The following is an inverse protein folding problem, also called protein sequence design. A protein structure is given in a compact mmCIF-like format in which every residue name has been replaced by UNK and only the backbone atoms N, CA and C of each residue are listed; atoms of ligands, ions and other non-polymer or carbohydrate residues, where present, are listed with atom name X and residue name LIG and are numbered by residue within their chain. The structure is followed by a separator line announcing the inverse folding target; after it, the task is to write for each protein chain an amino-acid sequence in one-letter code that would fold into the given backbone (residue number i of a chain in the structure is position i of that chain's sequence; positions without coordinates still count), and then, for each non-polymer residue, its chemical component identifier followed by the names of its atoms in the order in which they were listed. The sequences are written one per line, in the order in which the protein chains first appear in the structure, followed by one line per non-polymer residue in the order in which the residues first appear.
data_IF_559137013899
#
_entry.id   IF_559137013899
#
_cell.length_a   1.000
_cell.length_b   1.000
_cell.length_c   1.000
_cell.angle_alpha   90.00
_cell.angle_beta   90.00
_cell.angle_gamma   90.00
#
_symmetry.space_group_name_H-M   'P 1'
#
loop_
_entity.id
_entity.type
_entity.pdbx_description
1 polymer ?
#
# COMPACT_ATOMS: atom_id res chain seq x y z
N UNK A 1 -3.21 -17.20 15.87
CA UNK A 1 -3.77 -18.37 15.24
C UNK A 1 -3.19 -19.83 15.87
N UNK A 2 -1.90 -20.33 16.22
CA UNK A 2 -1.68 -21.72 16.58
C UNK A 2 -2.60 -21.78 18.22
N UNK A 3 -2.74 -20.51 19.19
CA UNK A 3 -3.26 -20.35 19.98
C UNK A 3 -4.75 -20.78 20.02
N UNK A 4 -5.51 -21.05 18.97
CA UNK A 4 -6.62 -20.29 19.04
C UNK A 4 -7.54 -19.14 19.23
N UNK A 5 -6.80 -18.10 19.44
CA UNK A 5 -7.18 -16.90 19.73
C UNK A 5 -7.47 -15.92 18.79
N UNK A 6 -8.93 -15.57 18.39
CA UNK A 6 -9.34 -14.58 17.88
C UNK A 6 -8.34 -13.25 17.85
N UNK A 7 -8.09 -12.39 16.74
CA UNK A 7 -7.36 -11.55 16.90
C UNK A 7 -7.31 -10.50 15.81
N UNK A 8 -7.48 -9.23 15.98
CA UNK A 8 -7.42 -8.14 14.76
C UNK A 8 -6.03 -7.33 15.20
N UNK A 9 -5.86 -6.72 14.08
CA UNK A 9 -4.17 -5.81 14.10
C UNK A 9 -4.85 -4.58 12.95
N UNK A 10 -4.56 -3.26 13.71
CA UNK A 10 -4.15 -2.51 12.70
C UNK A 10 -3.02 -1.95 11.82
N UNK A 11 -2.28 -3.36 11.70
CA UNK A 11 -0.97 -3.37 10.73
C UNK A 11 -1.44 -3.32 9.57
N UNK A 12 -0.56 -2.53 8.97
CA UNK A 12 -1.34 -2.71 7.24
C UNK A 12 -0.79 -3.54 6.26
N UNK A 13 0.40 -4.09 6.90
CA UNK A 13 0.44 -5.23 6.31
C UNK A 13 -0.54 -6.61 6.52
N UNK A 14 -1.33 -6.32 7.56
CA UNK A 14 -2.22 -7.43 7.94
C UNK A 14 -3.54 -7.35 6.55
N UNK A 15 -3.87 -5.79 6.54
CA UNK A 15 -5.05 -5.66 5.65
C UNK A 15 -4.66 -6.50 4.11
N UNK A 16 -5.76 -7.43 3.98
CA UNK A 16 -5.42 -8.12 2.51
C UNK A 16 -4.31 -8.40 2.23
N UNK A 17 -3.26 -9.72 2.73
CA UNK A 17 -2.25 -9.54 2.73
C UNK A 17 -1.82 -10.78 2.15
N UNK A 18 -3.06 -11.29 1.58
CA UNK A 18 -2.94 -12.63 0.28
C UNK A 18 -2.10 -11.58 -1.22
N UNK A 19 -1.95 -10.34 -1.49
CA UNK A 19 -1.80 -9.73 -2.66
C UNK A 19 -0.15 -9.24 -2.31
N UNK A 20 0.52 -8.97 -1.00
CA UNK A 20 1.48 -8.71 -0.05
C UNK A 20 2.72 -9.77 -0.31
N UNK A 21 2.25 -10.50 0.58
CA UNK A 21 2.35 -12.24 1.27
C UNK A 21 1.33 -13.23 1.42
N UNK A 22 1.90 -13.98 0.05
CA UNK A 22 0.96 -14.77 0.08
C UNK A 22 1.16 -16.16 0.55
N UNK A 23 2.61 -16.43 1.00
CA UNK A 23 2.92 -17.59 1.57
C UNK A 23 2.70 -17.84 2.61
N UNK A 24 2.86 -16.58 3.77
CA UNK A 24 3.03 -16.15 4.93
C UNK A 24 1.27 -16.37 5.32
N UNK A 25 0.76 -15.55 4.28
CA UNK A 25 -0.61 -15.70 4.84
C UNK A 25 -1.40 -16.64 4.59
N UNK A 26 -1.06 -17.97 3.63
CA UNK A 26 -1.29 -19.15 3.43
C UNK A 26 -1.51 -19.93 4.61
N UNK A 27 -0.07 -19.65 5.67
CA UNK A 27 0.28 -20.48 6.62
C UNK A 27 -0.73 -20.04 7.63
N UNK A 28 -0.73 -18.82 7.94
CA UNK A 28 -1.54 -18.28 9.02
C UNK A 28 -2.80 -18.91 9.00
N UNK A 29 -3.80 -18.42 7.64
CA UNK A 29 -4.99 -18.97 7.01
C UNK A 29 -5.38 -20.42 7.54
N UNK A 30 -4.71 -21.37 7.31
CA UNK A 30 -4.22 -22.80 7.56
C UNK A 30 -4.57 -23.37 9.20
N UNK A 31 -3.78 -22.52 9.69
CA UNK A 31 -3.44 -22.51 11.46
C UNK A 31 -5.16 -21.66 11.93
N UNK A 32 -5.22 -20.40 11.48
CA UNK A 32 -6.58 -20.08 11.87
C UNK A 32 -7.94 -21.10 11.77
N UNK A 33 -7.70 -21.39 11.00
CA UNK A 33 -8.98 -22.26 9.96
C UNK A 33 -9.00 -23.87 10.94
N UNK A 34 -7.74 -24.59 11.29
CA UNK A 34 -7.33 -25.53 12.00
C UNK A 34 -7.88 -25.25 13.54
N UNK A 35 -7.61 -24.00 13.81
CA UNK A 35 -7.90 -23.61 15.30
C UNK A 35 -8.76 -23.09 15.68
N UNK A 36 -9.74 -23.00 15.00
CA UNK A 36 -11.02 -22.24 14.97
C UNK A 36 -11.22 -20.56 15.51
N UNK A 37 -10.11 -19.67 14.80
CA UNK A 37 -9.80 -18.71 14.86
C UNK A 37 -9.94 -17.91 13.81
N UNK A 38 -9.93 -16.89 14.10
CA UNK A 38 -9.99 -15.58 13.16
C UNK A 38 -9.03 -14.56 13.48
N UNK A 39 -8.07 -13.98 12.76
CA UNK A 39 -6.74 -13.35 12.46
C UNK A 39 -7.47 -12.25 11.34
N UNK A 40 -7.48 -10.92 11.55
CA UNK A 40 -7.71 -9.63 10.33
C UNK A 40 -7.14 -8.70 10.96
N UNK A 41 -6.69 -7.89 9.56
CA UNK A 41 -5.92 -6.81 9.47
C UNK A 41 -7.28 -5.91 9.44
N UNK A 42 -7.24 -4.45 10.03
CA UNK A 42 -8.33 -3.43 9.82
C UNK A 42 -7.65 -2.08 10.12
N UNK A 43 -8.78 -1.43 10.40
CA UNK A 43 -8.07 0.42 10.61
C UNK A 43 -8.61 1.16 9.36
N UNK A 44 -8.22 1.81 9.06
CA UNK A 44 -8.38 3.40 7.97
C UNK A 44 -8.86 2.55 6.83
N UNK A 45 -8.17 1.65 6.91
CA UNK A 45 -7.86 1.09 5.36
C UNK A 45 -9.44 0.34 5.07
N UNK A 46 -9.97 -0.37 5.76
CA UNK A 46 -10.91 -1.02 5.79
C UNK A 46 -11.57 -0.56 5.77
N UNK A 47 -12.22 0.48 6.62
CA UNK A 47 -13.37 1.56 6.85
C UNK A 47 -13.42 2.33 5.61
N UNK A 48 -12.02 2.99 5.02
CA UNK A 48 -12.47 3.87 4.04
C UNK A 48 -12.95 3.00 2.86
N UNK A 49 -11.80 2.86 1.74
CA UNK A 49 -11.39 1.78 1.14
C UNK A 49 -12.30 0.57 0.71
N UNK A 50 -12.32 0.04 1.90
CA UNK A 50 -13.05 -1.29 1.68
C UNK A 50 -14.10 -1.22 1.95
N UNK A 51 -15.52 -0.65 2.90
CA UNK A 51 -16.25 -0.23 3.02
C UNK A 51 -17.08 0.73 2.18
N UNK A 52 -16.40 1.97 2.51
CA UNK A 52 -17.28 3.48 1.75
C UNK A 52 -16.60 3.02 0.14
N UNK A 53 -15.28 2.80 -0.07
CA UNK A 53 -15.45 2.77 -1.97
C UNK A 53 -16.25 1.85 -2.14
N UNK A 54 -16.36 0.72 -1.57
CA UNK A 54 -16.84 -0.69 -2.42
C UNK A 54 -18.49 -0.41 -2.67
N UNK A 55 -18.88 0.23 -1.24
CA UNK A 55 -20.31 0.15 -1.02
C UNK A 55 -21.01 1.44 -2.48
N UNK A 56 -19.95 2.32 -2.80
CA UNK A 56 -19.79 3.49 -3.57
C UNK A 56 -20.59 2.83 -4.94
N UNK A 57 -18.99 2.01 -5.07
CA UNK A 57 -19.07 1.28 -6.22
C UNK A 57 -20.11 0.57 -7.05
N UNK A 58 -20.09 -0.62 -5.73
CA UNK A 58 -21.14 -1.55 -5.67
C UNK A 58 -22.72 -0.98 -5.78
N UNK A 59 -23.15 0.36 -5.58
CA UNK A 59 -24.25 0.86 -6.12
C UNK A 59 -23.93 1.34 -7.12
N UNK A 60 -23.30 1.57 -8.45
CA UNK A 60 -22.70 1.82 -9.52
C UNK A 60 -23.21 0.84 -10.77
N UNK A 61 -24.29 1.16 -11.77
CA UNK A 61 -24.33 0.31 -12.77
C UNK A 61 -23.69 -0.08 -13.54
N UNK A 62 -22.86 0.90 -13.64
CA UNK A 62 -21.47 1.11 -14.42
C UNK A 62 -20.35 1.67 -14.35
N UNK A 63 -18.94 0.91 -13.86
CA UNK A 63 -17.66 1.28 -13.48
C UNK A 63 -16.90 1.12 -14.85
N UNK A 64 -16.15 2.51 -14.81
CA UNK A 64 -15.01 2.51 -15.58
C UNK A 64 -13.53 2.90 -15.04
N UNK A 65 -13.63 3.43 -14.35
CA UNK A 65 -11.99 3.51 -13.30
C UNK A 65 -13.46 3.89 -12.00
N UNK A 66 -11.83 3.38 -11.10
CA UNK A 66 -11.83 3.97 -10.01
C UNK A 66 -10.90 5.25 -9.01
N UNK A 67 -10.52 5.98 -8.82
CA UNK A 67 -9.82 6.67 -8.41
C UNK A 67 -9.86 7.19 -7.01
N UNK A 68 -8.79 6.82 -5.70
CA UNK A 68 -9.09 7.76 -4.64
C UNK A 68 -7.37 7.98 -4.24
N UNK A 69 -7.50 9.05 -3.02
CA UNK A 69 -6.19 9.52 -2.51
C UNK A 69 -6.80 9.65 -1.34
N UNK A 70 -5.24 9.47 -0.47
CA UNK A 70 -5.17 9.91 0.57
C UNK A 70 -3.71 10.59 0.74
N UNK A 71 -4.18 11.86 1.74
CA UNK A 71 -2.50 11.90 2.13
C UNK A 71 -2.50 12.29 3.61
N UNK A 72 -1.14 12.19 4.42
CA UNK A 72 -1.11 12.58 5.68
C UNK A 72 0.51 13.21 6.11
N UNK A 73 0.60 13.83 6.92
CA UNK A 73 2.06 14.64 7.45
C UNK A 73 2.98 13.64 7.45
N UNK A 74 3.93 13.21 7.28
CA UNK A 74 4.82 12.22 7.42
C UNK A 74 5.56 12.40 8.78
N UNK A 75 5.54 14.20 9.27
CA UNK A 75 5.92 14.46 10.64
C UNK A 75 4.95 14.24 11.68
N UNK A 76 4.03 13.38 11.17
CA UNK A 76 3.13 13.39 12.91
C UNK A 76 3.48 11.55 13.26
N UNK A 77 4.37 11.07 12.17
CA UNK A 77 3.97 9.72 12.44
C UNK A 77 5.37 9.21 12.78
N UNK A 78 6.18 10.14 13.24
CA UNK A 78 7.79 9.87 13.49
C UNK A 78 8.87 9.40 12.57
N UNK A 79 10.31 9.23 12.73
CA UNK A 79 11.04 9.21 11.91
C UNK A 79 11.36 8.32 11.01
N UNK A 80 10.71 7.20 11.46
CA UNK A 80 10.92 5.79 10.76
C UNK A 80 10.25 6.16 9.37
N UNK A 81 9.01 6.67 9.58
CA UNK A 81 8.05 6.98 8.59
C UNK A 81 8.55 7.63 7.37
N UNK A 82 8.70 8.85 7.63
CA UNK A 82 9.52 10.22 7.51
C UNK A 82 10.76 9.27 6.46
N UNK A 83 11.69 8.69 6.67
CA UNK A 83 12.73 8.03 6.62
C UNK A 83 12.25 7.06 5.13
N UNK A 84 11.04 6.09 4.91
CA UNK A 84 10.60 5.00 4.87
C UNK A 84 9.94 5.82 3.35
N UNK A 85 9.33 7.22 3.69
CA UNK A 85 9.25 7.76 2.52
C UNK A 85 10.10 9.11 1.73
N UNK A 86 10.86 8.72 2.07
CA UNK A 86 12.35 9.31 1.26
C UNK A 86 12.20 10.69 1.68
N UNK A 87 11.85 11.37 3.00
CA UNK A 87 11.72 12.67 3.17
C UNK A 87 13.14 12.86 3.91
N UNK A 88 13.44 14.26 3.51
CA UNK A 88 15.23 14.97 3.53
C UNK A 88 16.07 14.37 2.34
N UNK A 89 15.62 13.28 1.67
CA UNK A 89 16.46 12.82 0.19
C UNK A 89 16.62 14.00 -0.87
N UNK A 90 17.77 13.61 -1.15
CA UNK A 90 17.77 14.67 -2.70
C UNK A 90 16.88 13.60 -3.54
N UNK A 91 16.88 14.10 -4.76
CA UNK A 91 15.43 13.98 -5.84
C UNK A 91 16.87 12.53 -6.35
N UNK A 92 18.55 12.39 -6.68
CA UNK A 92 19.06 11.44 -6.58
C UNK A 92 18.58 10.53 -5.79
N UNK A 93 19.09 10.73 -4.40
CA UNK A 93 19.16 9.53 -3.74
C UNK A 93 17.43 9.09 -3.64
N UNK A 94 16.68 9.95 -3.77
CA UNK A 94 15.29 9.20 -3.66
C UNK A 94 14.90 7.99 -4.31
N UNK A 95 15.76 8.72 -5.96
CA UNK A 95 15.50 7.77 -7.09
C UNK A 95 16.16 6.26 -7.02
N UNK A 96 17.27 6.25 -6.23
CA UNK A 96 18.00 5.08 -5.96
C UNK A 96 17.32 4.56 -4.75
N UNK A 97 17.05 4.61 -3.60
CA UNK A 97 16.73 4.64 -2.62
C UNK A 97 15.12 4.18 -2.51
N UNK A 98 14.40 4.58 -3.28
CA UNK A 98 13.07 4.51 -2.98
C UNK A 98 12.27 3.89 -4.36
N UNK A 99 12.66 4.75 -5.42
CA UNK A 99 11.71 4.94 -6.42
C UNK A 99 12.45 3.51 -7.74
N UNK A 100 13.94 2.71 -7.03
CA UNK A 100 14.64 1.97 -7.87
C UNK A 100 13.88 0.46 -8.15
N UNK A 101 13.10 0.39 -7.12
CA UNK A 101 11.70 -0.74 -6.95
C UNK A 101 10.68 -0.39 -8.39
N UNK A 102 10.34 0.64 -8.58
CA UNK A 102 9.27 0.86 -9.66
C UNK A 102 9.76 0.45 -11.10
N UNK A 103 11.04 -0.03 -10.93
CA UNK A 103 11.98 -0.12 -12.31
C UNK A 103 12.22 -1.90 -12.50
N UNK A 104 11.51 -2.25 -11.70
CA UNK A 104 11.70 -3.75 -11.84
C UNK A 104 10.74 -4.21 -12.82
N UNK A 105 10.83 -5.25 -13.43
CA UNK A 105 9.75 -6.34 -13.89
C UNK A 105 8.81 -6.92 -12.96
N UNK A 106 7.54 -6.86 -13.61
CA UNK A 106 6.21 -6.98 -12.97
C UNK A 106 7.16 -8.99 -12.28
N UNK A 107 7.91 -9.84 -12.86
CA UNK A 107 7.75 -10.95 -12.41
C UNK A 107 9.00 -11.40 -11.24
N UNK A 108 10.21 -10.06 -11.56
CA UNK A 108 11.12 -9.77 -10.12
C UNK A 108 10.42 -9.33 -9.27
N UNK A 109 9.44 -8.50 -9.18
CA UNK A 109 8.65 -7.81 -8.29
C UNK A 109 7.93 -8.94 -7.47
N UNK A 110 7.20 -9.32 -8.20
CA UNK A 110 6.47 -10.82 -7.61
C UNK A 110 7.36 -12.29 -7.01
N UNK A 111 8.41 -11.98 -7.33
CA UNK A 111 9.33 -12.58 -6.71
C UNK A 111 9.90 -12.45 -5.69
N UNK A 112 9.57 -11.23 -5.28
CA UNK A 112 10.53 -10.14 -3.74
C UNK A 112 9.33 -10.43 -3.19
N UNK A 113 7.95 -10.23 -3.52
CA UNK A 113 6.62 -10.32 -2.87
C UNK A 113 6.78 -11.80 -2.39
N UNK A 114 6.88 -12.71 -3.40
CA UNK A 114 6.40 -14.18 -2.79
C UNK A 114 7.68 -14.63 -1.69
N UNK A 115 8.80 -14.06 -1.57
CA UNK A 115 10.00 -14.32 -0.91
C UNK A 115 9.62 -13.22 0.93
N UNK A 116 8.72 -12.71 0.64
CA UNK A 116 8.83 -11.23 1.89
C UNK A 116 9.55 -10.33 1.73
N UNK A 117 10.76 -10.53 0.91
CA UNK A 117 12.09 -9.09 0.39
C UNK A 117 11.58 -8.22 0.77
N UNK A 118 10.15 -8.00 -0.29
CA UNK A 118 9.39 -6.58 -0.82
C UNK A 118 8.43 -6.69 0.05
N UNK A 119 7.56 -5.77 0.24
CA UNK A 119 6.43 -5.27 0.91
C UNK A 119 6.22 -3.98 0.26
N UNK A 120 5.03 -4.19 -0.64
CA UNK A 120 4.76 -2.91 -1.89
C UNK A 120 3.35 -2.05 -0.76
N UNK A 121 3.36 -0.88 -0.71
CA UNK A 121 2.53 0.20 -0.19
C UNK A 121 1.24 -0.60 0.21
N UNK A 122 0.99 0.03 0.98
CA UNK A 122 -0.64 -0.97 1.93
C UNK A 122 -1.57 -0.07 0.36
N UNK A 123 -1.14 0.42 -0.59
CA UNK A 123 -2.58 0.75 -2.21
C UNK A 123 -2.40 -0.79 -2.86
N UNK A 124 -1.34 -1.37 -2.76
CA UNK A 124 -1.28 -2.24 -2.99
C UNK A 124 -2.24 -3.29 -2.56
N UNK A 125 -2.39 -3.72 -1.37
CA UNK A 125 -3.35 -4.53 -1.03
C UNK A 125 -4.52 -4.01 -1.07
N UNK A 126 -5.10 -2.71 -1.34
CA UNK A 126 -6.17 -1.92 -1.16
C UNK A 126 -6.89 -2.46 -2.59
N UNK A 127 -6.00 -2.31 -3.03
CA UNK A 127 -6.58 -2.38 -4.92
C UNK A 127 -6.98 -4.01 -4.78
N UNK A 128 -6.23 -5.40 -4.34
CA UNK A 128 -6.15 -6.22 -4.73
C UNK A 128 -7.90 -6.51 -3.87
N UNK A 129 -8.06 -6.24 -2.40
CA UNK A 129 -9.48 -6.26 -1.72
C UNK A 129 -10.43 -5.70 -2.28
N UNK A 130 -10.39 -4.64 -2.88
CA UNK A 130 -11.21 -3.86 -4.01
C UNK A 130 -11.76 -4.76 -5.21
N UNK A 131 -10.74 -5.22 -5.88
CA UNK A 131 -11.10 -6.44 -6.90
C UNK A 131 -12.02 -7.66 -6.44
N UNK A 132 -11.28 -8.14 -5.13
CA UNK A 132 -11.82 -9.23 -4.59
C UNK A 132 -13.45 -8.73 -4.00
N UNK A 133 -13.45 -7.48 -3.71
CA UNK A 133 -14.67 -7.90 -3.10
C UNK A 133 -16.00 -7.07 -4.46
N UNK A 134 -15.64 -6.92 -5.30
CA UNK A 134 -16.14 -6.40 -6.30
C UNK A 134 -16.15 -7.71 -7.19
N UNK A 135 -15.52 -8.76 -7.22
CA UNK A 135 -15.44 -9.69 -7.96
C UNK A 135 -14.46 -9.82 -9.61
N UNK A 136 -13.77 -8.75 -9.63
CA UNK A 136 -13.06 -8.15 -10.65
C UNK A 136 -11.82 -9.01 -10.35
N UNK A 137 -11.25 -9.28 -12.00
CA UNK A 137 -10.22 -10.33 -12.07
C UNK A 137 -8.97 -9.70 -12.30
N UNK A 138 -7.70 -9.25 -11.62
CA UNK A 138 -6.13 -8.35 -12.03
C UNK A 138 -5.89 -8.90 -13.48
N UNK A 139 -5.46 -7.75 -14.08
CA UNK A 139 -4.58 -8.27 -15.27
C UNK A 139 -3.22 -8.21 -14.99
N UNK A 140 -2.93 -6.90 -14.15
CA UNK A 140 -1.84 -6.52 -14.24
C UNK A 140 -2.34 -5.55 -12.93
N UNK A 141 -0.83 -5.04 -12.01
CA UNK A 141 -0.73 -4.02 -10.88
C UNK A 141 1.05 -3.44 -10.87
N UNK A 142 0.77 -2.20 -10.74
CA UNK A 142 2.10 -1.25 -11.00
C UNK A 142 1.95 -0.54 -9.70
N UNK A 143 3.02 -0.02 -9.28
CA UNK A 143 3.16 0.99 -7.92
C UNK A 143 4.40 1.97 -8.65
N UNK A 144 4.22 3.27 -8.10
CA UNK A 144 4.99 4.31 -8.61
C UNK A 144 5.31 5.18 -7.65
N UNK A 145 6.68 5.42 -7.32
CA UNK A 145 6.84 6.43 -6.37
C UNK A 145 7.29 8.06 -6.89
N UNK A 146 6.51 8.61 -6.54
CA UNK A 146 6.63 9.96 -6.83
C UNK A 146 7.07 10.80 -5.62
N UNK A 147 8.29 11.54 -5.76
CA UNK A 147 8.93 12.47 -4.96
C UNK A 147 7.71 13.28 -4.52
N UNK A 148 7.56 14.09 -3.53
CA UNK A 148 6.98 15.17 -3.25
C UNK A 148 8.00 16.11 -2.69
N UNK A 149 7.97 17.29 -3.25
CA UNK A 149 9.01 18.64 -3.32
C UNK A 149 8.67 19.61 -2.79
N UNK A 150 8.87 20.58 -2.04
CA UNK A 150 8.34 21.91 -1.98
C UNK A 150 9.70 22.80 -2.59
N UNK A 151 9.12 24.09 -2.58
CA UNK A 151 9.88 24.98 -3.29
C UNK A 151 10.93 26.36 -2.40
N UNK A 152 10.25 26.15 -1.31
CA UNK A 152 11.62 26.50 -0.02
C UNK A 152 11.77 25.68 1.30
N UNK A 153 13.20 26.25 1.50
CA UNK A 153 13.91 25.10 3.12
C UNK A 153 12.43 25.19 4.15
N UNK A 154 12.37 23.71 4.28
CA UNK A 154 11.58 22.91 5.88
C UNK A 154 12.19 22.82 6.55
N UNK A 155 12.30 23.06 7.71
CA UNK A 155 12.18 23.22 9.19
C UNK A 155 11.74 21.61 8.87
N UNK A 156 12.41 20.42 9.31
CA UNK A 156 12.01 19.01 10.03
C UNK A 156 11.97 18.83 11.42
N UNK A 157 11.28 18.64 12.42
CA UNK A 157 11.41 18.25 13.58
C UNK A 157 11.41 16.89 13.77
N UNK A 158 11.18 16.13 13.36
CA UNK A 158 11.07 14.43 12.95
C UNK A 158 12.32 14.08 12.50
N UNK A 159 13.00 14.96 11.43
CA UNK A 159 14.40 14.51 10.99
C UNK A 159 15.53 15.60 11.59
N UNK A 160 14.77 16.35 13.00
CA UNK A 160 16.02 17.43 13.43
C UNK A 160 16.78 17.77 12.37
N UNK A 161 16.50 18.18 11.04
CA UNK A 161 17.46 18.79 10.37
C UNK A 161 16.33 19.97 9.34
N UNK A 162 16.65 20.52 8.16
CA UNK A 162 16.25 21.11 7.31
C UNK A 162 16.32 20.71 6.09
N UNK A 163 15.08 20.03 5.66
CA UNK A 163 14.91 19.54 4.34
C UNK A 163 15.06 20.66 3.10
N UNK A 164 16.21 20.96 2.31
CA UNK A 164 16.33 21.88 1.33
C UNK A 164 15.81 21.89 0.19
N UNK A 165 15.33 23.14 -0.44
CA UNK A 165 14.25 23.79 -1.57
C UNK A 165 14.03 22.40 -2.60
N UNK A 166 13.43 22.20 -3.37
CA UNK A 166 14.02 21.17 -4.13
C UNK A 166 13.96 19.69 -3.90
N UNK A 167 14.55 19.04 -2.55
CA UNK A 167 14.93 17.67 -1.96
C UNK A 167 13.42 17.21 -1.51
N UNK A 168 12.84 15.98 -1.47
CA UNK A 168 11.83 15.34 -0.96
C UNK A 168 11.50 15.48 0.16
N UNK A 169 10.13 15.90 0.53
CA UNK A 169 9.42 16.58 1.78
C UNK A 169 8.92 14.86 2.16
N UNK A 170 8.60 13.81 1.09
CA UNK A 170 7.63 12.95 1.56
C UNK A 170 7.64 12.20 -0.11
N UNK A 171 6.97 10.86 -0.24
CA UNK A 171 6.38 10.43 -1.35
C UNK A 171 4.79 10.50 -2.10
N UNK A 172 3.79 10.08 -3.26
CA UNK A 172 3.07 9.53 -3.39
C UNK A 172 3.65 8.16 -4.12
N UNK A 173 2.77 7.46 -3.08
CA UNK A 173 2.87 5.70 -3.59
C UNK A 173 1.78 5.63 -4.58
N UNK A 174 1.95 5.80 -5.93
CA UNK A 174 0.13 5.66 -6.99
C UNK A 174 0.36 4.00 -6.88
N UNK A 175 -0.66 3.21 -7.16
CA UNK A 175 -0.80 2.05 -7.16
C UNK A 175 -1.84 1.92 -7.99
N UNK A 176 -1.36 1.36 -9.90
CA UNK A 176 -2.39 0.67 -11.24
C UNK A 176 -2.85 0.10 -10.94
N UNK A 177 -3.86 -1.03 -11.30
CA UNK A 177 -5.16 -2.13 -11.12
C UNK A 177 -5.34 -2.18 -12.28
N UNK A 178 -4.85 -2.82 -13.17
CA UNK A 178 -5.85 -3.28 -14.40
C UNK A 178 -7.18 -4.60 -14.49
N UNK A 179 -7.96 -4.93 -14.88
CA UNK A 179 -9.05 -5.73 -14.45
C UNK A 179 -9.10 -5.99 -15.88
N UNK A 180 -9.51 -7.79 -15.79
CA UNK A 180 -9.76 -8.25 -17.37
C UNK A 180 -11.03 -7.68 -17.95
N UNK A 181 -12.28 -7.14 -16.79
CA UNK A 181 -13.29 -6.60 -17.02
C UNK A 181 -13.38 -4.87 -17.68
N UNK A 182 -12.24 -4.26 -17.85
CA UNK A 182 -12.02 -3.17 -18.21
C UNK A 182 -11.72 -2.14 -17.19
N UNK A 183 -12.08 -2.42 -16.31
CA UNK A 183 -12.19 -1.67 -14.81
C UNK A 183 -10.67 -1.23 -14.58
N UNK A 184 -10.09 0.42 -14.32
CA UNK A 184 -9.47 0.61 -13.72
C UNK A 184 -8.75 1.42 -12.54
N UNK A 185 -7.84 0.52 -11.46
CA UNK A 185 -8.68 1.04 -9.94
C UNK A 185 -6.97 2.20 -10.25
N UNK A 186 -6.99 3.36 -9.70
CA UNK A 186 -5.69 3.79 -9.36
C UNK A 186 -5.81 4.31 -7.73
N UNK A 187 -5.54 3.72 -6.77
CA UNK A 187 -4.91 4.99 -5.41
C UNK A 187 -3.89 5.47 -4.79
N UNK A 188 -3.55 6.85 -4.39
CA UNK A 188 -2.62 7.57 -4.31
C UNK A 188 -2.49 7.42 -2.60
#
# INVERSE_FOLDING_TARGET
ARLGINAISTCEEAFFPWNSNPTITKEIDDLAKKNGCTISGSGYQDIYWGQLISSIAGSTQTIKKIKGSSSYNVEDYGIALAKAHGAGLSLEDFDKEIASIDRMTDEERQKLINSGEYLPSYMWNVNGWLCSKLGLTVTSQTQKCIPQTYKEDIVSSTLETTVKAGDATGMSAVVTTNTKEGIVIESE
#
